data_IF_425867431401
#
_entry.id   IF_425867431401
#
_cell.length_a   1.000
_cell.length_b   1.000
_cell.length_c   1.000
_cell.angle_alpha   90.00
_cell.angle_beta   90.00
_cell.angle_gamma   90.00
#
_symmetry.space_group_name_H-M   'P 1'
#
loop_
_entity.id
_entity.type
_entity.pdbx_description
1 polymer ?
#
# COMPACT_ATOMS: atom_id res chain seq x y z
N UNK A 1 -7.47 10.16 2.02
CA UNK A 1 -7.73 9.08 2.89
C UNK A 1 -6.58 8.65 3.64
N UNK A 2 -6.13 8.06 4.20
CA UNK A 2 -4.78 7.40 4.79
C UNK A 2 -4.45 6.30 4.45
N UNK A 3 -3.02 6.10 4.01
CA UNK A 3 -3.17 4.82 3.14
C UNK A 3 -3.40 3.89 3.60
N UNK A 4 -3.48 3.78 4.98
CA UNK A 4 -4.54 2.34 5.56
C UNK A 4 -5.39 1.84 4.92
N UNK A 5 -6.59 3.01 5.25
CA UNK A 5 -7.71 2.93 4.94
C UNK A 5 -7.95 2.92 3.33
N UNK A 6 -7.25 2.99 2.46
CA UNK A 6 -6.60 2.71 1.02
C UNK A 6 -6.50 0.95 0.69
N UNK A 7 -5.71 0.78 1.38
CA UNK A 7 -5.42 -0.82 1.61
C UNK A 7 -6.53 -1.30 2.12
N UNK A 8 -7.25 -0.69 3.05
CA UNK A 8 -8.26 -1.96 3.55
C UNK A 8 -9.63 -2.11 2.86
N UNK A 9 -9.83 -1.36 1.92
CA UNK A 9 -10.60 -1.13 1.02
C UNK A 9 -10.47 -1.99 -0.55
N UNK A 10 -8.97 -1.73 -0.55
CA UNK A 10 -8.83 -2.57 -2.01
C UNK A 10 -8.18 -4.38 -1.69
N UNK A 11 -8.41 -4.82 0.00
CA UNK A 11 -8.27 -5.28 0.40
C UNK A 11 -9.78 -6.65 0.38
N UNK A 12 -11.05 -5.82 0.53
CA UNK A 12 -12.30 -6.01 0.40
C UNK A 12 -12.54 -6.61 -1.15
N UNK A 13 -11.69 -6.08 -2.54
CA UNK A 13 -12.34 -6.44 -3.57
C UNK A 13 -11.51 -6.67 -4.13
N UNK A 14 -11.87 -7.75 -5.47
CA UNK A 14 -10.47 -8.43 -6.17
C UNK A 14 -10.06 -7.32 -7.21
N UNK A 15 -10.05 -6.10 -7.16
CA UNK A 15 -9.28 -5.44 -8.41
C UNK A 15 -7.99 -5.62 -8.16
N UNK A 16 -7.25 -5.75 -7.73
CA UNK A 16 -5.89 -6.40 -7.46
C UNK A 16 -5.29 -7.82 -7.50
N UNK A 17 -4.95 -8.34 -8.66
CA UNK A 17 -4.34 -9.68 -9.30
C UNK A 17 -3.45 -10.19 -7.62
N UNK A 18 -3.26 -11.68 -7.65
CA UNK A 18 -2.37 -12.08 -6.71
C UNK A 18 -0.88 -11.29 -7.54
N UNK A 19 0.38 -11.14 -7.12
CA UNK A 19 1.43 -10.73 -7.35
C UNK A 19 1.60 -9.61 -8.20
N UNK A 20 0.23 -8.78 -8.30
CA UNK A 20 -0.42 -7.31 -8.73
C UNK A 20 0.30 -6.48 -7.49
N UNK A 21 0.63 -5.08 -7.95
CA UNK A 21 1.47 -4.09 -7.24
C UNK A 21 0.42 -2.80 -7.03
N UNK A 22 0.81 -2.34 -5.92
CA UNK A 22 -0.47 -0.79 -5.34
C UNK A 22 1.02 0.20 -4.83
N UNK A 23 0.85 0.94 -5.47
CA UNK A 23 1.30 2.43 -5.40
C UNK A 23 0.61 3.65 -5.00
N UNK A 24 1.17 3.81 -3.37
CA UNK A 24 0.33 5.07 -2.55
C UNK A 24 1.41 6.14 -2.54
N UNK A 25 0.92 7.23 -2.99
CA UNK A 25 1.82 8.40 -2.99
C UNK A 25 0.85 9.06 -1.79
N UNK A 26 1.33 9.33 -0.77
CA UNK A 26 1.19 10.48 0.27
C UNK A 26 2.09 11.76 1.10
N UNK A 27 1.00 12.26 1.79
CA UNK A 27 1.92 13.15 2.63
C UNK A 27 2.92 12.51 3.57
N UNK A 28 3.73 12.93 4.17
CA UNK A 28 5.01 12.56 4.54
C UNK A 28 4.94 12.05 6.24
N UNK A 29 3.22 12.70 6.61
CA UNK A 29 2.82 12.80 8.11
C UNK A 29 1.77 11.36 7.62
N UNK A 30 1.39 10.85 6.80
CA UNK A 30 0.64 9.98 6.46
C UNK A 30 1.35 8.76 6.62
N UNK A 31 0.43 7.98 7.48
CA UNK A 31 1.40 6.29 8.12
C UNK A 31 1.11 5.57 6.95
N UNK A 32 2.19 4.83 5.88
CA UNK A 32 1.76 3.67 5.62
C UNK A 32 2.40 2.64 6.42
N UNK A 33 1.35 1.49 6.66
CA UNK A 33 2.13 0.46 7.01
C UNK A 33 2.85 -0.54 6.13
N UNK A 34 3.71 -1.32 7.01
CA UNK A 34 4.56 -2.32 6.49
C UNK A 34 3.99 -3.55 5.94
N UNK A 35 2.85 -4.10 6.38
CA UNK A 35 1.60 -4.66 5.66
C UNK A 35 0.06 -4.47 6.26
N UNK A 36 -1.21 -4.81 5.32
CA UNK A 36 -2.15 -4.97 5.69
C UNK A 36 -2.71 -5.70 4.62
N UNK A 37 -3.57 -6.58 5.25
CA UNK A 37 -4.15 -8.13 4.63
C UNK A 37 -3.41 -8.59 3.27
N UNK A 38 -4.10 -8.52 2.27
CA UNK A 38 -2.57 -9.62 1.12
C UNK A 38 -1.65 -8.42 1.02
N UNK A 39 -1.35 -6.95 1.42
CA UNK A 39 -0.44 -5.85 0.88
C UNK A 39 0.79 -5.95 1.51
N UNK A 40 2.00 -6.10 1.35
CA UNK A 40 3.15 -6.20 1.59
C UNK A 40 4.27 -5.38 1.43
N UNK A 41 4.42 -4.05 2.06
CA UNK A 41 5.25 -2.80 1.40
C UNK A 41 6.69 -3.45 1.22
N UNK A 42 7.35 -3.25 0.00
CA UNK A 42 8.50 -3.70 -0.69
C UNK A 42 9.56 -2.25 -0.91
N UNK A 43 8.64 -1.57 -0.56
CA UNK A 43 9.74 -0.26 -0.91
C UNK A 43 8.75 1.51 -0.56
N UNK A 44 9.95 2.44 -0.36
CA UNK A 44 9.04 3.64 0.14
C UNK A 44 10.49 4.64 -0.18
N UNK A 45 9.79 5.44 -0.84
CA UNK A 45 10.84 6.67 -1.52
C UNK A 45 9.86 8.30 -1.09
N UNK A 46 10.96 8.84 -0.99
CA UNK A 46 10.91 10.31 -0.07
C UNK A 46 11.28 11.33 -0.71
N UNK A 47 10.46 11.90 -1.63
CA UNK A 47 10.53 13.28 -2.19
C UNK A 47 9.94 14.93 -1.63
N UNK A 48 10.96 15.42 -0.72
CA UNK A 48 9.69 16.70 0.36
C UNK A 48 9.36 15.95 0.98
N UNK A 49 8.01 16.79 1.04
CA UNK A 49 6.85 16.21 2.07
C UNK A 49 6.41 14.97 1.33
N UNK A 50 6.79 14.29 0.09
CA UNK A 50 5.66 13.23 -0.57
C UNK A 50 6.37 12.21 -0.35
N UNK A 51 5.49 10.98 -0.14
CA UNK A 51 5.92 9.47 0.03
C UNK A 51 5.59 8.72 -0.75
N UNK A 52 5.91 8.18 -1.36
CA UNK A 52 5.94 6.88 -2.28
C UNK A 52 6.25 5.73 -1.70
N UNK A 53 5.09 4.47 -1.69
CA UNK A 53 5.25 3.44 -0.71
C UNK A 53 4.52 2.27 -1.97
N UNK A 54 5.64 1.44 -2.10
CA UNK A 54 5.27 0.38 -3.11
C UNK A 54 4.66 -1.16 -2.53
N UNK A 55 3.96 -1.49 -2.63
CA UNK A 55 3.39 -2.89 -2.32
C UNK A 55 3.15 -4.10 -2.94
N UNK A 56 3.62 -5.38 -2.73
CA UNK A 56 3.32 -6.31 -3.47
C UNK A 56 2.06 -6.50 -2.85
N UNK A 57 0.79 -7.60 -3.60
CA UNK A 57 -0.08 -8.75 -3.16
C UNK A 57 0.45 -9.74 -3.21
N UNK A 58 -0.03 -10.51 -2.04
CA UNK A 58 0.45 -12.04 -2.08
C UNK A 58 -0.60 -12.30 -1.68
N UNK A 59 -1.19 -13.44 -2.04
CA UNK A 59 -2.34 -14.21 -1.56
C UNK A 59 -2.21 -14.79 -0.21
N UNK A 60 -3.15 -14.33 0.49
CA UNK A 60 -2.98 -14.83 2.00
C UNK A 60 -2.80 -16.13 1.90
N UNK A 61 -2.20 -16.86 2.68
CA UNK A 61 -1.62 -18.43 2.54
C UNK A 61 -2.86 -18.82 3.33
#
# INVERSE_FOLDING_TARGET
FAPAQILELLAAVPLVRPEGRVVVEHDRRAEAPAALGPFERVDERRFGDTVVSFYRCRPDP
#
